data_IF_711404814184
#
_entry.id   IF_711404814184
#
_cell.length_a   1.000
_cell.length_b   1.000
_cell.length_c   1.000
_cell.angle_alpha   90.00
_cell.angle_beta   90.00
_cell.angle_gamma   90.00
#
_symmetry.space_group_name_H-M   'P 1'
#
loop_
_entity.id
_entity.type
_entity.pdbx_description
1 polymer ?
#
# COMPACT_ATOMS: atom_id res chain seq x y z
N UNK A 1 2.97 -5.93 10.02
CA UNK A 1 2.63 -6.38 11.37
C UNK A 1 1.21 -5.62 11.97
N UNK A 2 1.36 -4.64 11.33
CA UNK A 2 0.09 -3.46 11.88
C UNK A 2 -1.24 -3.73 11.42
N UNK A 3 -1.35 -4.39 10.12
CA UNK A 3 -2.38 -5.00 9.41
C UNK A 3 -3.05 -6.30 10.40
N UNK A 4 -2.30 -6.93 10.83
CA UNK A 4 -2.41 -7.86 11.71
C UNK A 4 -2.97 -8.00 12.94
N UNK A 5 -3.02 -6.73 13.27
CA UNK A 5 -3.40 -6.64 14.51
C UNK A 5 -4.87 -5.37 14.66
N UNK A 6 -5.47 -5.15 12.81
CA UNK A 6 -6.05 -4.87 12.54
C UNK A 6 -7.26 -6.02 12.74
N UNK A 7 -8.27 -5.86 13.00
CA UNK A 7 -9.49 -7.07 13.23
C UNK A 7 -10.05 -7.27 11.52
N UNK A 8 -10.06 -8.41 11.15
CA UNK A 8 -10.36 -8.83 9.69
C UNK A 8 -11.04 -7.89 8.85
N UNK A 9 -12.46 -7.74 9.82
CA UNK A 9 -13.76 -7.22 9.61
C UNK A 9 -13.14 -5.93 8.87
N UNK A 10 -12.38 -4.83 10.05
CA UNK A 10 -11.91 -3.60 9.73
C UNK A 10 -10.74 -3.44 8.42
N UNK A 11 -9.95 -4.62 7.93
CA UNK A 11 -9.41 -4.50 7.28
C UNK A 11 -10.20 -5.11 5.69
N UNK A 12 -10.99 -5.68 5.80
CA UNK A 12 -12.23 -5.90 4.84
C UNK A 12 -12.99 -4.71 4.61
N UNK A 13 -13.34 -3.92 5.47
CA UNK A 13 -14.03 -2.29 5.39
C UNK A 13 -13.20 -1.53 4.68
N UNK A 14 -12.18 -1.18 4.88
CA UNK A 14 -11.07 -0.48 4.58
C UNK A 14 -10.85 -0.46 3.02
N UNK A 15 -10.78 -2.17 2.63
CA UNK A 15 -10.57 -2.17 1.28
C UNK A 15 -12.24 -1.98 0.55
N UNK A 16 -12.77 -2.34 0.87
CA UNK A 16 -14.10 -2.13 0.19
C UNK A 16 -14.44 -0.30 -0.14
N UNK A 17 -14.24 0.52 0.82
CA UNK A 17 -14.50 1.48 1.23
C UNK A 17 -13.23 2.17 0.03
N UNK A 18 -12.84 1.96 0.35
CA UNK A 18 -11.37 2.45 -0.66
C UNK A 18 -11.60 2.11 -2.20
N UNK A 19 -12.26 0.91 -2.28
CA UNK A 19 -12.55 0.61 -3.85
C UNK A 19 -13.40 1.49 -4.33
N UNK A 20 -15.08 1.52 -3.61
CA UNK A 20 -15.86 2.46 -3.51
C UNK A 20 -15.53 4.14 -4.20
N UNK A 21 -14.31 4.20 -2.92
CA UNK A 21 -14.25 5.53 -3.21
C UNK A 21 -13.42 6.33 -4.80
N UNK A 22 -12.59 5.14 -5.23
CA UNK A 22 -11.86 4.85 -6.62
C UNK A 22 -12.63 4.35 -7.86
N UNK A 23 -13.53 3.99 -7.94
CA UNK A 23 -14.80 3.06 -9.03
C UNK A 23 -15.19 4.11 -9.72
N UNK A 24 -16.17 3.85 -10.63
CA UNK A 24 -16.76 4.87 -11.20
C UNK A 24 -18.45 4.10 -11.20
N UNK A 25 -18.77 3.49 -10.49
CA UNK A 25 -19.69 2.69 -10.66
C UNK A 25 -20.87 3.11 -9.18
N UNK A 26 -22.13 3.07 -8.61
CA UNK A 26 -22.59 3.60 -7.54
C UNK A 26 -23.44 2.34 -7.18
N UNK A 27 -22.78 1.00 -7.32
CA UNK A 27 -23.15 -0.14 -6.46
C UNK A 27 -21.89 -0.25 -5.50
N UNK A 28 -22.80 -0.62 -4.11
CA UNK A 28 -21.52 -0.61 -2.82
C UNK A 28 -21.66 -1.85 -3.14
N UNK A 29 -19.71 -2.42 -2.01
CA UNK A 29 -19.47 -3.55 -1.72
C UNK A 29 -20.07 -4.05 -0.61
N UNK A 30 -19.62 -5.34 0.07
CA UNK A 30 -20.42 -5.69 1.12
C UNK A 30 -20.16 -4.54 2.61
N UNK A 31 -19.17 -3.82 2.79
CA UNK A 31 -18.92 -3.04 3.40
C UNK A 31 -17.99 -1.60 2.92
N UNK A 32 -18.61 -0.99 1.50
CA UNK A 32 -18.75 0.37 1.00
C UNK A 32 -19.34 1.03 1.24
N UNK A 33 -18.78 2.11 0.60
CA UNK A 33 -19.82 3.48 0.92
C UNK A 33 -19.53 4.11 -0.32
N UNK A 34 -20.55 4.61 -1.13
CA UNK A 34 -20.89 5.52 -2.43
C UNK A 34 -21.28 7.25 -1.63
N UNK A 35 -21.65 7.77 -2.90
CA UNK A 35 -21.92 9.31 -2.85
C UNK A 35 -23.38 8.95 -1.92
N UNK A 36 -24.24 8.40 -1.63
CA UNK A 36 -25.34 8.32 -0.51
C UNK A 36 -24.76 8.93 0.32
N UNK A 37 -23.68 8.13 0.81
CA UNK A 37 -23.07 8.09 2.39
C UNK A 37 -22.53 9.15 2.52
N UNK A 38 -21.57 10.22 1.50
CA UNK A 38 -20.47 10.91 1.46
C UNK A 38 -21.40 12.29 1.16
N UNK A 39 -22.39 12.29 0.72
CA UNK A 39 -23.75 13.50 0.56
C UNK A 39 -24.62 13.94 1.05
N UNK A 40 -24.66 12.92 2.49
CA UNK A 40 -25.87 12.88 3.01
C UNK A 40 -25.58 13.50 4.45
N UNK A 41 -26.53 13.26 4.96
CA UNK A 41 -26.78 14.74 5.99
C UNK A 41 -25.81 14.65 7.65
N UNK A 42 -25.00 13.68 7.45
CA UNK A 42 -24.17 13.44 8.44
C UNK A 42 -22.94 14.23 8.24
N UNK A 43 -22.51 14.25 6.85
CA UNK A 43 -21.52 15.35 6.49
C UNK A 43 -21.51 16.49 6.29
N UNK A 44 -21.04 17.25 6.85
CA UNK A 44 -21.24 18.83 6.50
C UNK A 44 -19.77 19.45 7.04
N UNK A 45 -18.90 19.55 5.56
CA UNK A 45 -19.29 20.27 4.22
C UNK A 45 -19.79 18.69 3.23
N UNK A 46 -21.21 18.56 2.74
CA UNK A 46 -21.06 17.29 1.94
C UNK A 46 -19.51 16.62 0.68
N UNK A 47 -19.54 15.73 1.17
CA UNK A 47 -18.37 15.04 0.29
C UNK A 47 -18.77 14.14 -1.32
N UNK A 48 -17.79 13.88 -1.71
CA UNK A 48 -18.59 12.86 -2.98
C UNK A 48 -17.38 11.94 -3.37
N UNK A 49 -17.44 10.88 -3.75
CA UNK A 49 -16.63 10.03 -3.72
C UNK A 49 -15.73 10.43 -4.89
N UNK A 50 -14.07 10.05 -4.95
CA UNK A 50 -13.66 10.54 -6.17
C UNK A 50 -13.76 9.75 -7.45
N UNK A 51 -14.29 8.74 -7.71
CA UNK A 51 -14.54 8.01 -8.79
C UNK A 51 -13.69 7.93 -9.67
N UNK A 52 -12.17 8.03 -9.52
CA UNK A 52 -11.05 8.01 -10.02
C UNK A 52 -10.26 7.73 -9.12
N UNK A 53 -8.61 6.95 -9.44
CA UNK A 53 -7.78 6.88 -8.43
C UNK A 53 -7.25 8.16 -7.75
N UNK A 54 -6.78 7.71 -6.91
CA UNK A 54 -6.18 8.56 -5.95
C UNK A 54 -5.06 9.40 -6.55
N UNK A 55 -5.49 10.81 -6.35
CA UNK A 55 -4.19 11.66 -6.74
C UNK A 55 -3.56 12.16 -5.15
N UNK A 56 -4.28 12.22 -4.04
CA UNK A 56 -3.01 12.50 -3.06
C UNK A 56 -3.67 11.18 -2.04
N UNK A 57 -2.51 10.78 -1.07
CA UNK A 57 -3.33 9.85 -0.08
C UNK A 57 -3.73 10.67 0.96
N UNK A 58 -4.02 11.55 1.44
CA UNK A 58 -4.87 12.18 2.38
C UNK A 58 -6.09 12.28 1.73
N UNK A 59 -7.03 11.72 0.98
CA UNK A 59 -8.43 11.69 0.34
C UNK A 59 -8.64 10.71 0.96
N UNK A 60 -7.61 9.56 1.10
CA UNK A 60 -8.58 8.59 2.50
C UNK A 60 -9.02 8.39 3.71
N UNK A 61 -8.72 10.46 4.10
CA UNK A 61 -8.91 10.57 5.56
C UNK A 61 -10.71 11.29 5.30
N UNK A 62 -11.09 11.50 4.27
CA UNK A 62 -12.50 11.21 4.20
C UNK A 62 -13.45 9.45 4.49
N UNK A 63 -12.80 8.55 4.17
CA UNK A 63 -13.20 7.10 4.38
C UNK A 63 -13.11 7.03 5.85
N UNK A 64 -14.33 6.52 6.22
CA UNK A 64 -14.62 6.52 7.63
C UNK A 64 -13.89 5.28 8.23
N UNK A 65 -13.64 3.96 7.98
CA UNK A 65 -12.88 2.95 8.19
C UNK A 65 -11.49 3.48 8.27
N UNK A 66 -10.49 4.64 7.65
CA UNK A 66 -9.60 4.79 8.04
C UNK A 66 -9.15 5.89 9.08
N UNK A 67 -10.35 6.70 9.43
CA UNK A 67 -10.57 6.88 10.45
C UNK A 67 -10.03 6.13 11.96
N UNK A 68 -10.37 4.93 12.20
CA UNK A 68 -10.20 3.79 12.76
C UNK A 68 -8.65 3.46 13.19
N UNK A 69 -8.10 3.94 11.72
CA UNK A 69 -6.36 3.01 12.40
C UNK A 69 -5.64 4.26 12.59
N UNK A 70 -4.53 4.19 12.88
CA UNK A 70 -2.89 5.06 13.17
C UNK A 70 -2.68 5.51 11.31
N UNK A 71 -3.45 6.90 11.52
CA UNK A 71 -2.81 7.73 10.40
C UNK A 71 -1.57 7.22 9.69
N UNK A 72 -0.84 8.02 11.04
CA UNK A 72 0.73 8.13 10.50
C UNK A 72 1.12 6.90 10.36
N UNK A 73 0.91 5.89 10.72
CA UNK A 73 1.42 4.51 9.94
C UNK A 73 0.94 4.30 8.94
N UNK A 74 -0.32 3.84 9.13
CA UNK A 74 -1.07 3.84 7.39
C UNK A 74 -0.45 4.82 6.29
N UNK A 75 -0.37 5.69 6.39
CA UNK A 75 0.12 6.97 5.37
C UNK A 75 1.30 6.21 4.63
N UNK A 76 2.45 6.19 5.42
CA UNK A 76 3.96 5.69 5.37
C UNK A 76 3.57 3.96 4.58
N UNK A 77 2.74 3.17 4.18
CA UNK A 77 2.58 2.07 3.76
C UNK A 77 2.23 2.27 2.32
N UNK A 78 2.01 3.69 1.81
CA UNK A 78 0.56 3.59 0.83
C UNK A 78 1.42 4.62 0.36
N UNK A 79 1.19 5.03 -1.44
CA UNK A 79 1.19 6.04 -2.02
C UNK A 79 0.20 6.33 -2.97
N UNK A 80 -0.25 7.58 -2.93
CA UNK A 80 -1.39 7.41 -4.35
C UNK A 80 -0.47 7.74 -5.50
N UNK A 81 -0.97 6.74 -6.79
CA UNK A 81 -0.68 6.78 -7.88
C UNK A 81 -1.48 7.30 -8.70
N UNK A 82 -2.04 8.17 -9.48
CA UNK A 82 -2.61 8.31 -10.59
C UNK A 82 -3.08 7.78 -11.82
N UNK A 83 -2.51 6.57 -11.67
CA UNK A 83 -2.55 6.01 -13.31
C UNK A 83 -2.68 4.10 -12.69
N UNK A 84 -3.46 3.65 -13.19
CA UNK A 84 -3.33 2.23 -13.28
C UNK A 84 -2.49 1.54 -13.72
N UNK A 85 -1.87 0.98 -13.25
CA UNK A 85 -0.44 0.07 -13.52
C UNK A 85 -0.91 -1.56 -12.78
N UNK A 86 -0.25 -2.10 -13.70
CA UNK A 86 0.20 -3.98 -12.95
C UNK A 86 0.57 -3.53 -11.03
N UNK A 87 0.32 -4.89 -10.12
CA UNK A 87 0.91 -4.55 -9.32
C UNK A 87 2.65 -4.97 -9.52
N UNK A 88 3.44 -4.28 -8.77
CA UNK A 88 4.86 -4.48 -8.76
C UNK A 88 5.81 -4.31 -7.44
N UNK A 89 6.90 -5.00 -7.64
CA UNK A 89 7.39 -4.96 -5.93
C UNK A 89 8.62 -5.48 -6.55
N UNK A 90 9.42 -3.74 -6.15
CA UNK A 90 11.08 -3.62 -5.74
C UNK A 90 11.75 -4.37 -4.64
N UNK A 91 12.32 -5.94 -4.66
CA UNK A 91 13.19 -6.70 -4.24
C UNK A 91 14.33 -5.21 -3.13
N UNK A 92 14.89 -4.69 -3.95
CA UNK A 92 16.56 -4.22 -3.42
C UNK A 92 15.55 -2.71 -2.75
N UNK A 93 14.02 -2.29 -2.32
CA UNK A 93 14.01 -1.27 -1.62
C UNK A 93 13.49 -1.69 -0.45
N UNK A 94 13.31 -2.72 -0.04
CA UNK A 94 12.38 -3.90 0.92
C UNK A 94 13.81 -3.71 2.43
N UNK A 95 12.83 -2.91 3.40
CA UNK A 95 13.76 -3.20 4.57
C UNK A 95 12.49 -4.00 6.00
N UNK A 96 12.71 -4.31 7.12
CA UNK A 96 12.20 -4.91 8.02
C UNK A 96 10.92 -4.08 8.31
N UNK A 97 10.84 -2.78 7.70
CA UNK A 97 9.23 -2.52 8.41
C UNK A 97 8.58 -2.51 7.24
N UNK A 98 8.42 -2.99 6.37
CA UNK A 98 7.81 -3.42 5.01
C UNK A 98 8.02 -5.13 4.60
N UNK A 99 8.33 -5.64 5.69
CA UNK A 99 8.66 -7.64 5.46
C UNK A 99 7.36 -7.89 5.26
N UNK A 100 5.98 -7.35 5.27
CA UNK A 100 4.48 -7.74 5.51
C UNK A 100 4.26 -7.82 3.53
N UNK A 101 4.86 -7.37 2.89
CA UNK A 101 4.84 -6.96 2.07
C UNK A 101 5.50 -8.16 0.86
N UNK A 102 6.69 -8.59 0.90
CA UNK A 102 6.84 -10.35 1.05
C UNK A 102 5.83 -10.77 1.08
N UNK A 103 5.43 -11.28 2.27
CA UNK A 103 4.21 -12.55 2.15
C UNK A 103 3.01 -11.76 1.65
N UNK A 104 2.63 -10.68 1.25
CA UNK A 104 1.25 -10.54 0.87
C UNK A 104 1.54 -10.77 -0.83
N UNK A 105 3.00 -10.37 -1.24
CA UNK A 105 3.18 -10.77 -2.55
C UNK A 105 3.53 -12.35 -3.29
N UNK A 106 4.46 -13.07 -2.24
CA UNK A 106 4.50 -14.26 -2.46
C UNK A 106 3.50 -15.72 -1.62
N UNK A 107 2.94 -15.45 -2.34
CA UNK A 107 1.73 -16.34 -1.47
C UNK A 107 2.45 -17.40 -0.64
N UNK A 108 3.13 -18.30 -1.09
CA UNK A 108 3.97 -19.40 -0.13
C UNK A 108 4.81 -19.14 0.30
N UNK A 109 5.44 -17.79 0.59
CA UNK A 109 6.18 -17.87 1.79
C UNK A 109 5.88 -17.32 3.15
N UNK A 110 6.63 -17.74 4.24
CA UNK A 110 5.73 -16.98 5.47
C UNK A 110 7.04 -15.71 6.06
N UNK A 111 6.41 -15.90 7.21
CA UNK A 111 7.45 -14.34 7.31
C UNK A 111 8.77 -14.37 8.15
N UNK A 112 9.25 -16.08 8.59
CA UNK A 112 10.71 -15.88 8.38
C UNK A 112 11.21 -16.36 7.15
N UNK A 113 10.38 -16.65 6.16
CA UNK A 113 11.28 -16.43 5.04
C UNK A 113 11.68 -15.00 4.78
N UNK A 114 10.75 -14.00 4.42
CA UNK A 114 10.61 -12.91 4.29
C UNK A 114 11.62 -12.19 5.00
N UNK A 115 11.59 -12.60 6.40
CA UNK A 115 12.60 -12.06 7.26
C UNK A 115 14.09 -12.73 6.76
N UNK A 116 14.10 -13.55 6.41
CA UNK A 116 15.63 -14.40 5.83
C UNK A 116 15.93 -13.44 4.63
N UNK A 117 14.79 -13.54 3.85
CA UNK A 117 15.07 -12.50 2.39
C UNK A 117 15.57 -11.39 2.32
N UNK A 118 14.92 -10.07 3.31
CA UNK A 118 15.28 -9.05 3.75
C UNK A 118 16.66 -9.03 4.29
N UNK A 119 17.17 -9.94 5.22
CA UNK A 119 18.43 -9.72 5.74
C UNK A 119 19.91 -10.11 4.84
N UNK A 120 19.17 -10.70 3.60
CA UNK A 120 20.57 -11.41 2.46
C UNK A 120 20.02 -10.63 1.46
N UNK A 121 19.32 -9.18 1.17
CA UNK A 121 19.37 -8.52 0.38
C UNK A 121 20.94 -8.07 0.23
N UNK A 122 21.59 -8.67 -0.89
CA UNK A 122 22.90 -7.75 -1.14
C UNK A 122 23.13 -5.95 -0.83
N UNK A 123 24.24 -5.78 -0.30
CA UNK A 123 24.55 -4.49 -0.17
C UNK A 123 23.94 -3.84 -1.80
N UNK A 124 24.54 -3.89 -2.90
CA UNK A 124 24.45 -3.41 -3.89
C UNK A 124 22.93 -3.96 -4.87
N UNK A 125 22.19 -4.82 -3.97
CA UNK A 125 20.64 -5.15 -4.54
C UNK A 125 21.03 -6.07 -5.59
N UNK A 126 19.85 -6.65 -5.63
CA UNK A 126 20.24 -8.15 -6.97
C UNK A 126 19.82 -7.30 -8.33
N UNK A 127 20.97 -8.05 -9.32
CA UNK A 127 20.66 -7.21 -10.59
C UNK A 127 19.55 -7.89 -11.54
N UNK A 128 18.96 -9.15 -11.12
CA UNK A 128 17.74 -9.72 -12.03
C UNK A 128 17.34 -10.64 -11.27
N UNK A 129 15.83 -11.03 -11.97
CA UNK A 129 14.90 -12.27 -11.35
C UNK A 129 16.11 -13.76 -11.20
N UNK A 130 16.48 -13.97 -12.10
CA UNK A 130 17.99 -15.05 -12.02
C UNK A 130 19.01 -14.97 -10.65
N UNK A 131 19.09 -14.11 -10.68
CA UNK A 131 20.58 -13.83 -9.17
C UNK A 131 19.63 -13.83 -8.43
N UNK A 132 18.30 -13.19 -7.83
CA UNK A 132 17.32 -13.39 -6.70
C UNK A 132 16.75 -14.72 -6.71
N UNK A 133 16.33 -15.73 -7.78
CA UNK A 133 15.84 -17.21 -7.76
C UNK A 133 16.94 -17.87 -7.29
N UNK A 134 18.19 -17.67 -7.85
CA UNK A 134 19.14 -18.90 -7.48
C UNK A 134 19.64 -18.34 -6.49
N UNK A 135 19.50 -16.90 -5.39
CA UNK A 135 20.20 -16.72 -4.23
C UNK A 135 19.15 -18.07 -3.28
N UNK A 136 17.95 -17.67 -3.21
CA UNK A 136 16.68 -18.26 -2.24
C UNK A 136 16.14 -19.30 -3.39
N UNK A 137 17.20 -20.12 -3.33
CA UNK A 137 16.88 -21.95 -4.06
C UNK A 137 15.90 -23.04 -3.63
N UNK A 138 16.20 -22.40 -2.44
CA UNK A 138 15.64 -23.01 -1.43
C UNK A 138 14.10 -22.58 -0.51
N UNK A 139 13.89 -21.53 -0.97
CA UNK A 139 12.53 -21.28 -0.99
C UNK A 139 11.27 -21.29 -1.90
N UNK A 140 10.28 -21.16 -1.76
CA UNK A 140 9.25 -21.31 -2.73
C UNK A 140 8.66 -19.53 -3.35
N UNK A 141 9.65 -19.52 -4.08
CA UNK A 141 9.16 -18.17 -4.58
C UNK A 141 7.66 -17.28 -5.97
N UNK A 142 7.41 -18.88 -6.15
CA UNK A 142 6.42 -19.19 -7.26
C UNK A 142 5.40 -18.65 -7.09
N UNK A 143 4.90 -18.03 -8.26
CA UNK A 143 3.20 -17.19 -8.32
C UNK A 143 3.51 -16.10 -7.57
N UNK A 144 3.91 -15.35 -7.66
CA UNK A 144 4.12 -13.80 -7.15
C UNK A 144 2.45 -13.25 -7.63
N UNK A 145 1.96 -12.41 -6.58
CA UNK A 145 0.79 -11.58 -7.24
C UNK A 145 1.00 -10.46 -7.76
N UNK A 146 2.27 -10.06 -8.80
CA UNK A 146 2.32 -9.29 -9.77
C UNK A 146 3.91 -9.44 -10.05
N UNK A 147 5.06 -8.15 -10.52
CA UNK A 147 5.75 -8.17 -10.82
C UNK A 147 7.05 -7.80 -10.44
N UNK A 148 7.93 -8.56 -9.86
CA UNK A 148 9.03 -8.39 -9.42
C UNK A 148 10.17 -7.24 -9.74
N UNK A 149 10.29 -6.52 -9.68
CA UNK A 149 11.76 -5.21 -10.03
C UNK A 149 12.64 -5.40 -9.39
N UNK A 150 13.85 -4.87 -9.92
CA UNK A 150 15.25 -4.95 -9.28
C UNK A 150 15.76 -3.14 -8.93
N UNK A 151 14.97 -2.64 -10.00
CA UNK A 151 15.29 -0.66 -9.88
C UNK A 151 13.88 -0.22 -10.15
N UNK A 152 13.77 0.88 -9.32
CA UNK A 152 12.64 1.89 -9.07
C UNK A 152 13.00 3.25 -10.66
N UNK A 153 11.33 3.06 -10.64
CA UNK A 153 10.99 3.64 -11.89
C UNK A 153 10.40 5.29 -11.51
N UNK A 154 10.21 5.23 -9.98
CA UNK A 154 8.89 5.91 -9.27
C UNK A 154 9.15 6.45 -7.78
N UNK A 155 9.74 7.84 -7.94
CA UNK A 155 9.75 8.33 -6.26
C UNK A 155 9.44 9.40 -5.57
N UNK A 156 9.32 8.78 -4.40
CA UNK A 156 8.75 10.02 -3.47
C UNK A 156 9.87 11.03 -3.16
N UNK A 157 9.89 12.47 -3.12
CA UNK A 157 10.79 13.32 -3.46
C UNK A 157 10.25 14.57 -2.33
N UNK A 158 10.96 14.19 -1.00
CA UNK A 158 10.07 15.26 0.47
C UNK A 158 11.25 16.05 0.11
N UNK A 159 11.32 17.30 0.34
CA UNK A 159 12.04 18.73 0.31
C UNK A 159 11.66 19.61 1.88
N UNK A 160 12.58 19.78 2.61
CA UNK A 160 12.06 20.02 3.55
C UNK A 160 13.54 21.71 3.40
N UNK A 161 12.35 22.79 3.50
CA UNK A 161 13.44 24.21 3.72
C UNK A 161 13.36 24.77 5.01
N UNK A 162 14.63 24.68 5.62
CA UNK A 162 14.50 25.75 6.86
C UNK A 162 15.40 26.96 6.51
N UNK A 163 14.48 27.97 7.04
CA UNK A 163 15.07 29.34 6.88
C UNK A 163 14.59 30.14 7.63
N UNK A 164 15.69 30.80 8.62
CA UNK A 164 15.44 31.51 10.00
C UNK A 164 14.53 31.24 10.68
N UNK A 165 14.38 29.67 11.21
CA UNK A 165 13.91 28.90 12.26
C UNK A 165 12.20 28.48 11.45
N UNK A 166 11.76 28.93 10.35
CA UNK A 166 10.58 28.65 9.16
C UNK A 166 10.87 27.28 8.55
N UNK A 167 10.07 26.16 8.98
CA UNK A 167 10.21 24.72 7.92
C UNK A 167 8.69 24.93 7.32
N UNK A 168 9.18 24.37 6.02
CA UNK A 168 8.16 24.04 4.90
C UNK A 168 8.30 22.94 4.05
#
# INVERSE_FOLDING_TARGET
MYLREVDNNLAEEIIDQIIDWIDKNSNPRAYGLEDYYYSGPLHNPREFSGSRLLIDIEELKSIPSIRLVDWSIFRDLFCAYPFATDLKLNINTLDKNNIFLLTSFFPNIDLKDAEYIIENIPLNGFQDINAFLQFFDDIDLSSPNGKILFTSDIFNIKTVIDYEGYSA
#
